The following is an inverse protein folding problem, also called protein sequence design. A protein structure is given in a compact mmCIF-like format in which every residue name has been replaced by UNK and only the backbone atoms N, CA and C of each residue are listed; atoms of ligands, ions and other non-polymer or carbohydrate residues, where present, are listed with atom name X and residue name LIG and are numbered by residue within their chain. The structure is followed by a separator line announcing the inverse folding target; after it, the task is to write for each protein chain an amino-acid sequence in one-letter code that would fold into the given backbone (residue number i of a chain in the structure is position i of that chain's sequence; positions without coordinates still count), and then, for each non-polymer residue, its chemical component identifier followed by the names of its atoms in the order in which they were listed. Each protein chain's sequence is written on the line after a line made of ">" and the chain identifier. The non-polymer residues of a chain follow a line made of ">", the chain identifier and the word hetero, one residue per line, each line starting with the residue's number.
data_IF_466167630017
#
_entry.id   IF_466167630017
#
_cell.length_a   1.000
_cell.length_b   1.000
_cell.length_c   1.000
_cell.angle_alpha   90.00
_cell.angle_beta   90.00
_cell.angle_gamma   90.00
#
_symmetry.space_group_name_H-M   'P 1'
#
loop_
_entity.id
_entity.type
_entity.pdbx_description
1 polymer ?
#
# COMPACT_ATOMS: atom_id res chain seq x y z
N UNK A 1 -5.50 31.30 -20.43
CA UNK A 1 -5.46 30.76 -19.34
C UNK A 1 -5.86 31.19 -18.31
N UNK A 2 -6.84 31.22 -17.02
CA UNK A 2 -7.49 31.78 -16.33
C UNK A 2 -5.88 31.95 -15.47
N UNK A 3 -5.60 33.01 -14.93
CA UNK A 3 -4.95 33.66 -14.02
C UNK A 3 -4.97 32.95 -12.74
N UNK A 4 -4.18 31.90 -11.81
CA UNK A 4 -4.55 31.74 -10.16
C UNK A 4 -5.00 32.71 -9.63
N UNK A 5 -6.21 32.38 -9.01
CA UNK A 5 -6.91 33.60 -8.03
C UNK A 5 -5.78 33.81 -7.27
N UNK A 6 -4.67 33.70 -6.44
CA UNK A 6 -3.57 34.27 -5.68
C UNK A 6 -2.82 35.02 -6.20
N UNK A 7 -2.83 35.48 -7.71
CA UNK A 7 -2.39 36.18 -8.79
C UNK A 7 -3.32 37.27 -8.82
N UNK A 8 -4.65 37.12 -8.67
CA UNK A 8 -5.72 37.99 -9.00
C UNK A 8 -5.64 39.45 -7.24
N UNK A 9 -4.90 38.89 -6.47
CA UNK A 9 -4.38 39.66 -5.24
C UNK A 9 -4.18 41.23 -5.07
N UNK A 10 -4.50 41.82 -4.55
CA UNK A 10 -4.48 43.37 -4.56
C UNK A 10 -3.24 43.76 -4.11
N UNK A 11 -2.46 43.41 -3.30
CA UNK A 11 -1.12 43.78 -3.23
C UNK A 11 -0.54 42.68 -4.02
N UNK A 12 -0.02 41.15 -4.47
CA UNK A 12 0.28 41.27 -5.60
C UNK A 12 0.13 42.19 -6.95
N UNK A 13 -1.04 42.75 -7.43
CA UNK A 13 -1.09 43.59 -8.38
C UNK A 13 -0.18 44.60 -7.84
N UNK A 14 -1.00 45.45 -7.27
CA UNK A 14 -0.39 47.03 -6.50
C UNK A 14 1.06 47.04 -6.01
N UNK A 15 1.52 45.90 -5.74
CA UNK A 15 3.44 45.93 -5.26
C UNK A 15 4.19 44.96 -6.46
N UNK A 16 3.70 43.92 -6.16
CA UNK A 16 4.93 42.79 -6.65
C UNK A 16 4.64 42.57 -8.20
N UNK A 17 3.84 43.28 -9.33
CA UNK A 17 3.63 43.88 -9.89
C UNK A 17 4.06 45.10 -10.51
N UNK A 18 4.37 45.90 -9.73
CA UNK A 18 4.66 47.48 -10.26
C UNK A 18 5.66 47.41 -10.35
N UNK A 19 5.83 48.22 -11.80
CA UNK A 19 7.63 48.30 -12.01
C UNK A 19 7.56 49.77 -12.53
N UNK A 20 6.70 50.30 -11.29
CA UNK A 20 6.94 52.42 -11.41
C UNK A 20 8.32 52.82 -11.12
N UNK A 21 9.16 53.65 -11.06
CA UNK A 21 9.90 54.38 -10.21
C UNK A 21 9.12 54.59 -8.90
N UNK A 22 7.90 55.43 -9.48
CA UNK A 22 7.05 55.84 -8.06
C UNK A 22 7.10 54.89 -6.75
N UNK A 23 7.55 55.51 -5.82
CA UNK A 23 7.15 55.37 -4.34
C UNK A 23 6.20 54.82 -3.43
N UNK A 24 5.41 53.65 -3.28
CA UNK A 24 4.38 53.61 -2.90
C UNK A 24 4.25 54.24 -1.30
N UNK A 25 3.14 54.87 -0.56
CA UNK A 25 3.15 54.88 0.61
C UNK A 25 3.64 54.65 1.49
N UNK A 26 4.15 55.46 2.41
CA UNK A 26 5.20 54.42 3.69
C UNK A 26 6.00 53.72 2.98
N UNK A 27 6.83 53.55 1.78
CA UNK A 27 7.82 52.79 1.27
C UNK A 27 9.17 53.05 1.36
N UNK A 28 9.80 52.14 1.84
CA UNK A 28 11.01 52.75 2.38
C UNK A 28 11.87 51.87 1.62
N UNK A 29 13.46 51.92 1.16
CA UNK A 29 14.40 51.31 0.39
C UNK A 29 14.96 51.09 1.39
N UNK A 30 15.82 50.07 1.02
CA UNK A 30 17.59 49.71 1.36
C UNK A 30 18.50 48.76 0.76
N UNK A 31 19.40 49.41 1.09
CA UNK A 31 20.91 48.53 -0.11
C UNK A 31 21.13 47.22 0.37
N UNK A 32 20.68 46.41 -0.86
CA UNK A 32 21.13 44.54 -0.35
C UNK A 32 22.26 44.85 -0.45
N UNK A 33 23.24 44.37 1.27
CA UNK A 33 24.14 43.97 1.88
C UNK A 33 24.90 42.42 0.54
N UNK A 34 25.85 42.95 0.35
CA UNK A 34 26.72 42.37 -1.15
C UNK A 34 26.15 42.07 -2.63
N UNK A 35 25.29 43.07 -2.64
CA UNK A 35 24.59 43.20 -4.28
C UNK A 35 24.30 44.96 -4.26
N UNK A 36 25.35 45.75 -4.09
CA UNK A 36 25.17 47.31 -3.24
C UNK A 36 24.50 48.04 -5.30
N UNK A 37 24.68 47.52 -5.86
CA UNK A 37 23.67 47.95 -6.95
C UNK A 37 22.14 47.48 -7.04
N UNK A 38 21.96 46.66 -6.21
CA UNK A 38 20.24 46.93 -5.64
C UNK A 38 19.73 47.48 -4.79
N UNK A 39 18.88 48.14 -4.50
CA UNK A 39 17.51 48.19 -3.57
C UNK A 39 16.58 47.22 -3.13
N UNK A 40 16.11 47.18 -2.05
CA UNK A 40 14.66 46.51 -1.64
C UNK A 40 14.09 47.11 -0.71
N UNK A 41 12.52 47.19 -1.22
CA UNK A 41 11.73 47.97 -0.17
C UNK A 41 10.96 46.93 0.85
N UNK A 42 10.74 47.57 1.74
CA UNK A 42 9.46 47.24 2.72
C UNK A 42 8.55 46.28 2.67
N UNK A 43 8.13 47.12 1.27
CA UNK A 43 6.99 46.07 0.45
C UNK A 43 7.42 45.28 0.00
N UNK A 44 8.88 44.40 -0.75
CA UNK A 44 9.23 43.76 -1.48
C UNK A 44 9.48 44.01 -2.52
N UNK A 45 9.33 45.47 -3.10
CA UNK A 45 9.93 45.84 -4.37
C UNK A 45 11.23 45.63 -4.84
N UNK A 46 11.68 45.48 -5.45
CA UNK A 46 13.64 45.64 -6.09
C UNK A 46 13.72 46.63 -7.00
N UNK A 47 14.53 47.32 -6.64
CA UNK A 47 14.69 48.35 -7.80
C UNK A 47 16.73 48.30 -8.21
N UNK A 48 16.64 48.22 -9.39
CA UNK A 48 18.49 48.03 -10.17
C UNK A 48 18.76 49.59 -10.19
N UNK A 49 19.30 49.76 -9.01
CA UNK A 49 20.29 51.30 -8.89
C UNK A 49 21.18 52.11 -10.46
N UNK A 50 20.79 52.94 -10.61
CA UNK A 50 21.71 53.63 -11.84
C UNK A 50 22.89 53.18 -11.77
N UNK A 51 23.55 53.14 -12.65
CA UNK A 51 25.27 52.37 -12.65
C UNK A 51 25.57 52.53 -14.35
N UNK A 52 27.26 52.79 -13.99
CA UNK A 52 27.98 53.06 -15.25
C UNK A 52 28.57 51.43 -15.55
N UNK A 53 28.77 50.68 -16.84
CA UNK A 53 29.37 49.30 -16.76
C UNK A 53 30.07 49.37 -18.40
N UNK A 54 31.02 49.09 -17.96
CA UNK A 54 32.41 49.04 -19.20
C UNK A 54 32.19 47.90 -19.92
N UNK A 55 31.70 48.76 -21.20
CA UNK A 55 31.48 48.03 -22.08
C UNK A 55 33.03 47.25 -22.89
N UNK A 56 33.30 45.78 -23.54
CA UNK A 56 34.37 45.64 -23.76
C UNK A 56 35.31 46.35 -25.68
N UNK A 57 34.52 47.09 -25.64
CA UNK A 57 34.42 48.61 -26.32
C UNK A 57 35.39 49.45 -25.79
N UNK A 58 35.36 49.56 -24.39
CA UNK A 58 36.54 50.44 -23.55
C UNK A 58 35.23 52.06 -23.13
N UNK A 59 33.82 51.79 -23.91
CA UNK A 59 32.81 52.50 -23.33
C UNK A 59 32.44 52.72 -22.24
N UNK A 60 31.40 52.99 -21.74
CA UNK A 60 30.50 53.10 -20.74
C UNK A 60 29.44 53.22 -20.59
N UNK A 61 28.79 52.20 -20.76
CA UNK A 61 27.44 52.36 -20.54
C UNK A 61 26.24 52.29 -19.39
N UNK A 62 25.78 53.55 -19.20
CA UNK A 62 24.61 54.25 -18.35
C UNK A 62 23.46 52.90 -18.63
N UNK A 63 23.48 52.20 -17.72
CA UNK A 63 22.36 51.91 -16.92
C UNK A 63 21.59 52.76 -16.04
N UNK A 64 20.16 52.86 -16.77
CA UNK A 64 19.29 53.35 -15.76
C UNK A 64 18.42 52.92 -15.02
N UNK A 65 18.25 53.67 -13.72
CA UNK A 65 17.81 52.86 -12.74
C UNK A 65 16.15 52.42 -12.87
N UNK A 66 15.90 50.79 -12.49
CA UNK A 66 14.42 50.48 -12.99
C UNK A 66 13.91 49.46 -11.43
N UNK A 67 12.76 49.62 -11.59
CA UNK A 67 11.98 48.82 -10.53
C UNK A 67 11.67 47.15 -11.66
N UNK A 68 12.19 46.42 -10.78
CA UNK A 68 12.47 44.56 -11.23
C UNK A 68 11.64 43.70 -11.63
N UNK A 69 11.01 43.49 -12.33
CA UNK A 69 10.14 41.81 -12.60
C UNK A 69 10.56 41.12 -11.63
N UNK A 70 10.03 40.68 -10.53
CA UNK A 70 10.46 39.48 -9.57
C UNK A 70 9.48 37.74 -10.90
N UNK A 71 10.04 37.31 -9.61
CA UNK A 71 10.06 36.17 -10.19
C UNK A 71 8.93 35.31 -9.09
N UNK A 72 7.88 34.49 -9.75
CA UNK A 72 7.29 33.44 -9.05
C UNK A 72 7.08 32.15 -8.97
N UNK A 73 7.85 31.55 -8.16
CA UNK A 73 7.87 30.01 -7.85
C UNK A 73 6.48 29.15 -7.37
N UNK A 74 6.41 28.30 -8.35
CA UNK A 74 4.98 27.43 -8.02
C UNK A 74 5.39 26.53 -7.16
N UNK A 75 4.72 26.05 -6.19
CA UNK A 75 5.37 24.66 -5.64
C UNK A 75 3.89 23.88 -5.27
N UNK A 76 3.98 22.59 -5.91
CA UNK A 76 2.99 22.43 -5.80
C UNK A 76 2.61 20.80 -4.30
N UNK A 77 1.61 20.41 -3.64
CA UNK A 77 1.36 19.69 -2.35
C UNK A 77 0.55 18.88 -3.22
N UNK A 78 0.92 17.14 -3.85
CA UNK A 78 0.35 16.92 -4.65
C UNK A 78 -0.92 15.87 -3.52
N UNK A 79 -0.57 16.22 -2.45
CA UNK A 79 -1.66 15.53 -1.49
C UNK A 79 -2.70 16.26 -1.12
N UNK A 80 -2.40 17.69 -1.32
CA UNK A 80 -4.15 18.33 -0.96
C UNK A 80 -4.14 19.22 -2.17
N UNK A 81 -3.92 18.51 -3.26
CA UNK A 81 -3.87 19.03 -4.93
C UNK A 81 -4.16 20.63 -5.21
N UNK A 82 -3.32 21.30 -3.42
CA UNK A 82 -3.20 22.50 -3.93
C UNK A 82 -1.77 22.97 -4.83
N UNK A 83 -1.69 24.17 -4.38
CA UNK A 83 -0.49 24.90 -4.90
C UNK A 83 -0.18 26.31 -4.14
N UNK A 84 1.16 26.55 -4.10
CA UNK A 84 1.21 27.46 -3.23
C UNK A 84 2.40 28.28 -3.93
N UNK A 85 2.89 29.71 -4.26
CA UNK A 85 4.13 30.49 -4.24
C UNK A 85 4.88 31.53 -3.95
N UNK A 86 6.39 31.11 -4.24
CA UNK A 86 6.88 31.92 -3.65
C UNK A 86 7.68 33.14 -4.39
N UNK A 87 8.01 34.17 -4.35
CA UNK A 87 8.51 34.97 -4.60
C UNK A 87 10.04 35.23 -4.83
N UNK A 88 10.69 35.10 -5.76
CA UNK A 88 12.12 35.32 -5.90
C UNK A 88 12.30 36.54 -6.46
N UNK A 89 13.45 36.69 -6.48
CA UNK A 89 14.41 37.54 -7.84
C UNK A 89 15.52 36.96 -8.21
N UNK A 90 16.59 37.88 -9.26
CA UNK A 90 17.41 37.71 -9.61
C UNK A 90 18.37 38.80 -9.75
N UNK A 91 19.66 39.02 -8.56
CA UNK A 91 20.49 39.91 -8.61
C UNK A 91 22.10 39.76 -8.97
N UNK A 92 22.67 40.22 -10.21
CA UNK A 92 23.88 40.05 -10.89
C UNK A 92 24.37 41.09 -10.12
N UNK A 93 26.21 39.98 -9.72
CA UNK A 93 27.42 40.75 -8.87
C UNK A 93 28.55 40.03 -9.96
N UNK A 94 29.36 40.51 -10.08
CA UNK A 94 30.35 40.11 -11.37
C UNK A 94 30.11 39.36 -12.47
N UNK A 95 29.08 39.49 -13.33
CA UNK A 95 28.56 38.94 -14.56
C UNK A 95 27.96 37.48 -14.23
N UNK A 96 28.08 37.00 -12.08
CA UNK A 96 27.45 36.15 -12.11
C UNK A 96 26.29 36.16 -12.04
N UNK A 97 24.84 34.99 -11.71
CA UNK A 97 23.15 35.84 -11.63
C UNK A 97 22.84 34.71 -10.14
N UNK A 98 22.34 35.55 -9.60
CA UNK A 98 21.93 35.07 -8.14
C UNK A 98 20.58 34.92 -7.74
N UNK A 99 20.06 34.09 -7.84
CA UNK A 99 18.77 33.60 -7.00
C UNK A 99 18.36 33.99 -5.72
N UNK A 100 17.81 34.94 -5.30
CA UNK A 100 17.42 35.47 -3.66
C UNK A 100 15.84 35.34 -3.77
N UNK A 101 15.70 34.70 -2.21
CA UNK A 101 14.36 34.86 -2.13
C UNK A 101 13.79 36.08 -1.35
N UNK A 102 12.79 36.89 -1.91
CA UNK A 102 12.69 38.06 -1.68
C UNK A 102 11.78 38.42 -0.20
N UNK A 103 11.07 37.34 0.30
CA UNK A 103 10.51 37.22 1.90
C UNK A 103 11.83 37.51 3.00
N UNK A 104 12.77 36.51 2.10
CA UNK A 104 14.32 36.26 3.36
C UNK A 104 15.02 38.26 3.21
N UNK A 105 14.96 38.36 2.01
CA UNK A 105 15.90 40.23 1.59
C UNK A 105 14.97 40.83 2.58
N UNK A 106 13.72 40.89 2.58
CA UNK A 106 12.76 42.05 3.56
C UNK A 106 13.08 41.46 4.70
N UNK A 107 12.74 40.54 5.24
CA UNK A 107 12.87 39.97 6.53
C UNK A 107 14.27 40.66 6.93
N UNK A 108 15.69 40.30 6.53
CA UNK A 108 16.66 40.81 6.64
C UNK A 108 16.76 41.98 7.01
N UNK A 109 16.59 43.00 5.96
CA UNK A 109 16.83 44.16 5.79
C UNK A 109 15.89 45.37 6.80
N UNK A 110 14.47 44.19 7.23
CA UNK A 110 13.34 45.86 7.42
C UNK A 110 13.26 45.10 9.02
N UNK A 111 13.40 43.90 9.51
CA UNK A 111 13.10 43.10 10.47
C UNK A 111 13.93 42.52 11.38
N UNK A 112 14.86 41.61 11.21
CA UNK A 112 16.11 41.39 12.17
C UNK A 112 16.91 40.62 10.91
N UNK A 113 18.52 40.93 11.33
CA UNK A 113 19.63 40.76 10.73
C UNK A 113 20.04 39.21 11.42
N UNK A 114 20.01 38.53 10.53
CA UNK A 114 20.42 37.20 10.41
C UNK A 114 21.05 35.91 8.99
N UNK A 115 21.88 34.99 9.68
CA UNK A 115 22.81 34.54 8.43
C UNK A 115 21.95 34.13 6.99
N UNK A 116 21.90 34.74 6.11
CA UNK A 116 21.13 34.52 4.86
C UNK A 116 21.42 33.63 4.02
N UNK A 117 23.01 32.66 4.88
CA UNK A 117 23.50 31.33 4.39
C UNK A 117 22.75 30.19 5.10
N UNK A 118 21.82 30.35 6.71
CA UNK A 118 21.65 29.47 7.05
C UNK A 118 20.18 28.72 6.75
N UNK A 119 20.17 27.61 6.58
CA UNK A 119 19.07 26.94 5.88
C UNK A 119 18.26 26.81 7.10
N UNK A 120 18.61 26.69 8.19
CA UNK A 120 18.16 26.65 9.46
C UNK A 120 16.57 27.80 9.95
N UNK A 121 16.73 28.66 9.27
CA UNK A 121 16.14 30.16 9.19
C UNK A 121 15.03 29.64 8.07
N UNK A 122 13.81 29.68 8.68
CA UNK A 122 12.75 30.08 7.34
C UNK A 122 11.93 31.30 7.72
N UNK A 123 11.72 32.13 6.70
CA UNK A 123 11.03 33.46 6.54
C UNK A 123 9.43 32.76 5.95
N UNK A 124 8.44 32.72 6.89
CA UNK A 124 6.66 32.63 6.29
C UNK A 124 6.12 33.79 6.54
N UNK A 125 4.84 33.88 5.57
CA UNK A 125 4.50 35.14 6.29
C UNK A 125 3.24 34.42 7.14
N UNK A 126 2.54 35.59 7.72
CA UNK A 126 1.57 35.30 8.68
C UNK A 126 0.08 34.67 8.62
N UNK A 127 0.00 35.12 7.47
CA UNK A 127 -1.21 34.23 6.74
C UNK A 127 -1.21 33.67 6.00
N UNK A 128 0.21 32.43 5.67
CA UNK A 128 0.21 31.09 5.11
C UNK A 128 0.42 31.92 3.44
N UNK A 129 0.13 32.64 3.06
CA UNK A 129 0.71 33.53 1.90
C UNK A 129 2.20 33.73 0.95
N UNK A 130 2.44 33.09 0.55
CA UNK A 130 4.06 32.77 0.42
C UNK A 130 3.84 34.37 -1.07
N UNK A 131 3.24 35.05 -1.48
CA UNK A 131 3.25 35.98 -2.08
C UNK A 131 2.91 37.52 -1.20
N UNK A 132 2.81 37.37 -0.04
CA UNK A 132 2.82 38.38 0.95
C UNK A 132 4.31 38.93 1.72
N UNK A 133 4.81 39.64 1.19
CA UNK A 133 6.31 39.39 1.72
C UNK A 133 6.65 40.89 2.25
N UNK A 134 6.05 42.12 2.39
CA UNK A 134 6.04 42.92 3.65
C UNK A 134 6.32 42.77 4.78
N UNK A 135 7.39 43.33 5.09
CA UNK A 135 8.03 43.36 6.42
C UNK A 135 7.08 43.31 7.96
N UNK A 136 5.87 43.53 7.37
CA UNK A 136 5.23 43.44 8.79
C UNK A 136 4.44 42.08 8.43
N UNK A 137 4.19 41.28 7.70
CA UNK A 137 3.74 40.02 7.53
C UNK A 137 4.71 38.77 7.95
N UNK A 138 5.58 39.17 7.66
CA UNK A 138 7.32 38.13 8.00
C UNK A 138 7.65 37.74 9.40
N UNK A 139 7.46 36.62 9.20
CA UNK A 139 8.17 35.87 10.34
C UNK A 139 9.32 34.69 10.50
N UNK A 140 10.43 35.15 11.31
CA UNK A 140 11.49 34.17 11.30
C UNK A 140 10.79 32.85 12.27
N UNK A 141 11.04 31.56 11.77
CA UNK A 141 10.95 30.19 12.46
C UNK A 141 11.87 29.38 12.01
N UNK A 142 12.04 28.85 12.90
CA UNK A 142 12.82 26.97 12.73
C UNK A 142 12.41 26.66 11.62
N UNK A 143 13.18 25.21 11.08
CA UNK A 143 13.26 24.28 10.11
C UNK A 143 12.13 23.74 10.77
N UNK A 144 12.46 23.22 12.26
CA UNK A 144 11.44 22.69 13.15
C UNK A 144 9.85 22.78 13.13
N UNK A 145 10.28 24.00 14.16
CA UNK A 145 8.59 25.22 13.99
C UNK A 145 7.44 24.59 12.23
N UNK A 146 8.58 24.83 11.50
CA UNK A 146 7.56 24.58 10.12
C UNK A 146 7.47 23.06 9.67
N UNK A 147 8.11 22.04 10.18
CA UNK A 147 7.89 20.98 9.96
C UNK A 147 6.61 20.40 10.85
N UNK A 148 6.66 20.82 12.05
CA UNK A 148 5.07 21.19 12.75
C UNK A 148 4.25 21.83 12.23
N UNK A 149 4.12 23.13 11.86
CA UNK A 149 3.31 23.47 11.27
C UNK A 149 2.58 23.22 10.01
N UNK A 150 3.39 22.28 8.94
CA UNK A 150 2.73 21.21 8.03
C UNK A 150 1.90 19.81 8.38
N UNK A 151 2.56 19.24 9.53
CA UNK A 151 2.18 18.29 10.48
C UNK A 151 0.30 18.74 10.69
N UNK A 152 0.71 19.63 11.98
CA UNK A 152 -0.84 20.38 12.00
C UNK A 152 -1.73 20.62 11.06
N UNK A 153 -0.99 21.29 10.10
CA UNK A 153 -2.31 22.20 8.90
C UNK A 153 -2.41 20.57 7.72
N UNK A 154 -2.23 19.52 8.68
CA UNK A 154 -2.43 17.80 7.98
C UNK A 154 -1.78 18.22 5.70
N UNK A 155 -0.60 19.12 5.53
CA UNK A 155 0.02 19.49 4.58
C UNK A 155 0.67 18.08 3.92
N UNK A 156 0.62 16.83 4.74
CA UNK A 156 1.07 15.55 4.71
C UNK A 156 0.78 14.46 5.06
N UNK A 157 0.81 13.24 4.72
CA UNK A 157 -0.14 12.17 4.78
C UNK A 157 0.16 12.01 6.43
N UNK A 158 -0.87 12.57 7.59
CA UNK A 158 -0.78 12.08 8.95
C UNK A 158 -1.60 11.01 8.98
N UNK A 159 -0.97 10.13 9.74
CA UNK A 159 -1.90 8.79 10.07
C UNK A 159 -2.80 8.96 11.06
N UNK A 160 -2.34 10.07 12.30
CA UNK A 160 -2.99 10.22 13.41
C UNK A 160 -4.31 10.56 12.81
N UNK A 161 -4.39 11.69 11.93
CA UNK A 161 -5.89 12.12 11.34
C UNK A 161 -6.57 11.09 10.23
N UNK A 162 -6.05 10.38 9.92
CA UNK A 162 -6.95 9.25 9.07
C UNK A 162 -7.45 8.38 10.21
N UNK A 163 -6.27 8.21 10.86
CA UNK A 163 -6.93 6.93 11.89
C UNK A 163 -8.13 7.44 12.93
N UNK A 164 -8.10 9.05 13.22
CA UNK A 164 -9.13 9.73 13.82
C UNK A 164 -10.84 9.52 12.95
N UNK A 165 -10.62 9.11 11.48
CA UNK A 165 -11.66 9.08 10.85
C UNK A 165 -12.64 7.93 11.33
N UNK A 166 -13.98 8.41 11.10
CA UNK A 166 -15.24 7.36 11.67
C UNK A 166 -15.22 6.11 11.12
N UNK A 167 -15.63 5.35 11.31
CA UNK A 167 -15.86 3.99 11.30
C UNK A 167 -16.87 3.32 11.02
N UNK A 168 -17.35 2.34 10.56
CA UNK A 168 -18.56 1.00 10.32
C UNK A 168 -18.03 -0.51 10.22
N UNK A 169 -18.32 -1.10 11.39
CA UNK A 169 -18.05 -2.06 11.23
C UNK A 169 -19.20 -3.21 10.49
N UNK A 170 -18.96 -4.23 10.19
CA UNK A 170 -19.78 -5.42 9.59
C UNK A 170 -19.30 -6.77 9.44
N UNK A 171 -20.44 -7.57 9.83
CA UNK A 171 -20.67 -8.71 9.37
C UNK A 171 -19.55 -9.56 8.01
N UNK A 172 -18.25 -10.44 7.41
CA UNK A 172 -18.19 -10.57 6.54
C UNK A 172 -19.35 -10.63 5.35
N UNK A 173 -20.91 -10.98 5.85
CA UNK A 173 -21.96 -10.91 4.86
C UNK A 173 -22.65 -9.98 4.46
N UNK A 174 -22.14 -8.56 5.29
CA UNK A 174 -22.48 -7.34 5.03
C UNK A 174 -23.51 -6.95 6.43
N UNK A 175 -23.99 -7.90 7.02
CA UNK A 175 -24.83 -7.49 8.35
C UNK A 175 -24.00 -6.04 9.05
N UNK A 176 -24.63 -4.86 9.29
CA UNK A 176 -23.59 -4.05 9.99
C UNK A 176 -24.07 -4.17 11.75
N UNK A 177 -22.85 -3.77 11.99
CA UNK A 177 -22.95 -4.27 13.58
C UNK A 177 -22.41 -3.02 14.95
N UNK A 178 -21.77 -2.38 14.16
CA UNK A 178 -21.46 -0.98 15.36
C UNK A 178 -20.98 0.34 14.00
N UNK A 179 -21.24 1.10 15.14
CA UNK A 179 -20.34 2.59 14.47
C UNK A 179 -19.41 3.22 15.76
N UNK A 180 -18.44 3.62 15.17
CA UNK A 180 -16.95 4.35 15.88
C UNK A 180 -16.88 5.40 15.69
N UNK A 181 -16.58 6.36 16.48
CA UNK A 181 -16.26 7.37 15.73
C UNK A 181 -14.49 7.80 15.50
N UNK A 182 -13.56 6.86 15.48
CA UNK A 182 -12.38 6.84 14.84
C UNK A 182 -11.50 5.06 14.70
N UNK A 183 -10.81 5.55 14.07
CA UNK A 183 -10.44 4.02 13.60
C UNK A 183 -9.53 3.41 14.85
N UNK A 184 -8.78 4.17 15.63
CA UNK A 184 -8.27 4.09 17.20
C UNK A 184 -9.58 2.96 18.02
N UNK A 185 -10.50 4.26 17.89
CA UNK A 185 -11.80 3.04 18.98
C UNK A 185 -11.99 1.58 18.55
N UNK A 186 -12.31 2.19 17.11
CA UNK A 186 -12.33 0.61 16.65
C UNK A 186 -11.15 -0.74 17.17
N UNK A 187 -10.43 -0.04 16.76
CA UNK A 187 -8.71 -1.15 16.68
C UNK A 187 -8.84 -1.19 18.27
N UNK A 188 -9.23 -0.47 19.28
CA UNK A 188 -8.83 -0.92 21.03
C UNK A 188 -10.08 -1.86 20.72
N UNK A 189 -11.18 -1.86 20.42
CA UNK A 189 -12.56 -2.53 21.12
C UNK A 189 -11.78 -4.04 20.47
N UNK A 190 -11.63 -4.31 19.11
CA UNK A 190 -10.67 -5.83 18.69
C UNK A 190 -9.59 -5.95 18.71
N UNK A 191 -8.68 -5.51 19.76
CA UNK A 191 -7.32 -5.18 20.52
C UNK A 191 -6.33 -5.74 19.02
N UNK A 192 -6.68 -5.17 17.87
CA UNK A 192 -5.32 -4.94 16.75
C UNK A 192 -4.74 -3.54 16.43
N UNK A 193 -4.32 -3.52 15.29
CA UNK A 193 -3.90 -2.17 15.28
C UNK A 193 -4.99 -1.53 13.69
N UNK A 194 -4.97 -0.06 14.21
CA UNK A 194 -5.44 0.72 13.09
C UNK A 194 -5.09 0.47 11.77
N UNK A 195 -3.68 -0.22 11.71
CA UNK A 195 -3.26 0.06 10.05
C UNK A 195 -4.39 -1.65 9.70
N UNK A 196 -4.21 -2.50 10.66
CA UNK A 196 -5.20 -3.80 10.03
C UNK A 196 -6.18 -3.35 9.85
N UNK A 197 -7.14 -2.41 10.59
CA UNK A 197 -8.39 -1.69 10.14
C UNK A 197 -8.37 -0.96 8.58
N UNK A 198 -7.49 -0.14 8.72
CA UNK A 198 -7.34 0.56 7.34
C UNK A 198 -6.93 -0.41 5.62
N UNK A 199 -6.21 -1.53 6.32
CA UNK A 199 -5.65 -2.31 5.10
C UNK A 199 -7.18 -2.81 4.42
N UNK A 200 -8.02 -3.10 5.51
CA UNK A 200 -9.59 -3.51 5.54
C UNK A 200 -10.09 -2.33 4.33
N UNK A 201 -9.97 -1.44 4.80
CA UNK A 201 -10.72 0.04 3.92
C UNK A 201 -9.90 0.34 2.34
N UNK A 202 -8.99 -0.08 2.52
CA UNK A 202 -8.17 0.08 1.91
C UNK A 202 -8.02 -1.48 0.68
N UNK A 203 -9.14 -2.36 0.74
CA UNK A 203 -8.86 -3.68 0.51
C UNK A 203 -7.69 -4.33 -0.22
N UNK A 204 -6.91 -4.46 0.87
CA UNK A 204 -5.60 -4.97 0.60
C UNK A 204 -6.18 -6.09 1.47
N UNK A 205 -6.58 -6.35 2.68
CA UNK A 205 -7.19 -6.95 3.37
C UNK A 205 -8.81 -7.49 3.25
N UNK A 206 -9.02 -8.68 3.28
CA UNK A 206 -10.55 -9.08 3.39
C UNK A 206 -11.21 -8.02 4.97
N UNK A 207 -10.11 -8.76 5.78
CA UNK A 207 -11.12 -8.73 7.42
C UNK A 207 -10.25 -8.87 8.53
N UNK A 208 -10.69 -7.56 9.26
CA UNK A 208 -9.49 -7.28 10.55
C UNK A 208 -10.55 -7.63 11.99
N UNK A 209 -9.84 -7.90 12.89
CA UNK A 209 -10.86 -8.53 13.93
C UNK A 209 -11.86 -9.63 13.43
N UNK A 210 -11.85 -9.86 12.47
CA UNK A 210 -12.80 -11.05 11.98
C UNK A 210 -14.16 -10.11 11.20
N UNK A 211 -13.95 -8.83 11.19
CA UNK A 211 -15.25 -7.98 10.64
C UNK A 211 -14.33 -7.66 9.10
N UNK A 212 -15.80 -6.84 8.58
CA UNK A 212 -15.30 -5.73 7.24
C UNK A 212 -15.57 -4.34 8.36
N UNK A 213 -14.76 -3.60 7.27
CA UNK A 213 -14.48 -1.95 7.91
C UNK A 213 -14.79 -1.59 6.67
N UNK A 214 -15.38 -0.14 6.95
CA UNK A 214 -15.82 1.52 5.78
C UNK A 214 -15.59 2.54 6.23
N UNK A 215 -14.95 3.13 5.54
CA UNK A 215 -15.52 4.78 6.34
C UNK A 215 -16.64 5.05 6.37
N UNK A 216 -16.93 5.84 7.42
CA UNK A 216 -18.61 6.27 7.74
C UNK A 216 -19.22 6.59 6.63
N UNK A 217 -18.73 7.32 5.59
CA UNK A 217 -18.50 8.24 4.59
C UNK A 217 -19.03 7.60 3.42
N UNK A 218 -18.40 6.27 3.35
CA UNK A 218 -18.90 5.18 2.37
C UNK A 218 -19.98 4.28 2.83
N UNK A 219 -20.77 4.18 1.30
CA UNK A 219 -22.10 2.65 1.53
C UNK A 219 -21.31 1.83 1.24
N UNK A 220 -21.11 0.75 1.88
CA UNK A 220 -20.22 -0.54 0.89
C UNK A 220 -21.96 -1.26 -0.08
N UNK A 221 -21.78 -1.57 -1.38
CA UNK A 221 -22.40 -2.49 -1.91
C UNK A 221 -22.62 -3.81 -1.38
N UNK A 222 -22.93 -5.27 -2.44
CA UNK A 222 -22.89 -6.21 -2.11
C UNK A 222 -21.86 -6.99 -2.78
N UNK A 223 -21.02 -5.80 -3.83
CA UNK A 223 -19.50 -6.37 -4.33
C UNK A 223 -19.03 -6.53 -3.48
N UNK A 224 -19.06 -5.18 -2.13
CA UNK A 224 -17.48 -4.88 -1.60
C UNK A 224 -17.46 -6.29 -0.14
N UNK A 225 -18.41 -6.87 -0.38
CA UNK A 225 -18.58 -8.55 0.52
C UNK A 225 -18.60 -9.69 -0.13
N UNK A 226 -18.44 -9.71 -1.72
CA UNK A 226 -17.91 -10.72 -2.69
C UNK A 226 -16.56 -10.88 -2.41
N UNK A 227 -15.73 -12.20 -2.53
CA UNK A 227 -14.69 -12.14 -2.62
C UNK A 227 -14.35 -12.87 -3.97
N UNK A 228 -14.37 -11.84 -4.39
CA UNK A 228 -13.72 -11.97 -5.99
C UNK A 228 -12.22 -12.07 -6.36
N UNK A 229 -12.32 -13.53 -6.52
CA UNK A 229 -11.32 -14.10 -7.45
C UNK A 229 -10.17 -13.49 -8.35
N UNK A 230 -9.77 -12.80 -7.88
CA UNK A 230 -8.55 -11.84 -8.68
C UNK A 230 -7.92 -13.45 -9.49
N UNK A 231 -7.37 -13.33 -10.25
CA UNK A 231 -6.32 -14.66 -10.83
C UNK A 231 -5.34 -14.62 -10.83
N UNK A 232 -4.48 -13.73 -9.81
CA UNK A 232 -2.90 -13.73 -9.55
C UNK A 232 -2.31 -14.66 -9.60
N UNK A 233 -2.71 -15.65 -9.78
CA UNK A 233 -2.06 -16.97 -9.86
C UNK A 233 -2.34 -18.29 -10.44
N UNK A 234 -2.53 -18.18 -12.03
CA UNK A 234 -3.10 -19.33 -12.11
C UNK A 234 -1.96 -20.50 -11.21
N UNK A 235 -2.88 -21.77 -10.37
CA UNK A 235 -2.68 -22.50 -9.79
C UNK A 235 -1.34 -23.29 -10.69
N UNK A 236 -0.30 -23.88 -10.75
CA UNK A 236 0.59 -24.49 -10.98
C UNK A 236 -0.18 -25.82 -11.02
N UNK A 237 -0.28 -26.55 -12.16
CA UNK A 237 -1.31 -27.34 -12.75
C UNK A 237 -0.84 -28.66 -12.20
N UNK A 238 0.52 -28.91 -12.10
CA UNK A 238 1.87 -30.19 -11.38
C UNK A 238 1.86 -29.92 -10.30
N UNK A 239 1.90 -30.59 -9.49
CA UNK A 239 2.94 -30.41 -8.24
C UNK A 239 3.80 -30.89 -8.22
N UNK A 240 4.68 -30.10 -8.72
CA UNK A 240 5.80 -30.45 -9.05
C UNK A 240 7.33 -31.12 -8.11
N UNK A 241 6.73 -30.76 -6.74
CA UNK A 241 7.48 -31.18 -5.70
C UNK A 241 7.42 -33.02 -5.41
N UNK A 242 5.92 -33.28 -5.81
CA UNK A 242 5.32 -34.48 -5.47
C UNK A 242 6.14 -35.33 -6.53
N UNK A 243 5.86 -34.58 -7.89
CA UNK A 243 7.18 -35.07 -9.40
C UNK A 243 8.24 -35.26 -9.56
N UNK A 244 9.33 -34.26 -8.54
CA UNK A 244 10.80 -34.59 -8.25
C UNK A 244 10.97 -35.83 -7.80
N UNK A 245 9.89 -36.15 -6.31
CA UNK A 245 10.07 -37.26 -5.03
C UNK A 245 9.89 -38.25 -6.07
N UNK A 246 8.83 -38.37 -6.85
CA UNK A 246 8.58 -40.05 -7.74
C UNK A 246 9.80 -40.10 -8.81
N UNK A 247 10.95 -39.54 -8.68
CA UNK A 247 12.02 -39.54 -9.82
C UNK A 247 11.89 -39.44 -11.33
N UNK A 248 11.00 -37.96 -11.05
CA UNK A 248 10.32 -37.37 -12.16
C UNK A 248 10.11 -38.26 -13.30
N UNK A 249 8.75 -39.41 -13.06
CA UNK A 249 8.11 -40.05 -14.01
C UNK A 249 8.29 -39.52 -15.35
N UNK A 250 7.91 -40.02 -16.44
CA UNK A 250 7.51 -39.18 -17.88
C UNK A 250 6.20 -39.05 -18.12
N UNK A 251 5.72 -37.85 -17.45
CA UNK A 251 3.99 -37.34 -17.87
C UNK A 251 4.12 -36.32 -18.50
N UNK A 252 2.55 -36.14 -18.66
CA UNK A 252 2.18 -34.96 -19.43
C UNK A 252 2.06 -33.83 -18.10
N UNK A 253 3.15 -32.79 -18.47
CA UNK A 253 2.72 -31.66 -17.39
C UNK A 253 1.36 -31.13 -17.73
N UNK A 254 0.98 -31.05 -18.84
CA UNK A 254 0.08 -30.17 -18.98
C UNK A 254 -1.45 -30.85 -19.04
N UNK A 255 -1.41 -31.94 -18.59
CA UNK A 255 -2.23 -32.66 -18.02
C UNK A 255 -1.84 -33.64 -17.17
N UNK A 256 -1.22 -33.65 -16.04
CA UNK A 256 -1.01 -34.64 -14.90
C UNK A 256 -1.79 -35.35 -14.41
N UNK A 257 -1.15 -36.99 -14.19
CA UNK A 257 -1.72 -37.56 -13.74
C UNK A 257 -2.73 -36.84 -12.18
N UNK A 258 -3.69 -37.55 -11.65
CA UNK A 258 -4.43 -37.48 -10.79
C UNK A 258 -3.53 -36.95 -9.45
N UNK A 259 -2.91 -37.82 -8.99
CA UNK A 259 -2.02 -37.46 -7.47
C UNK A 259 -1.05 -36.02 -7.73
N UNK A 260 -0.96 -35.71 -8.88
CA UNK A 260 0.33 -34.67 -9.27
C UNK A 260 -0.99 -33.15 -9.86
N UNK A 261 -2.16 -33.59 -9.79
CA UNK A 261 -2.93 -32.54 -10.90
C UNK A 261 -3.73 -31.51 -9.72
N UNK A 262 -3.03 -30.37 -9.78
CA UNK A 262 -3.37 -29.27 -9.17
C UNK A 262 -4.42 -28.50 -9.32
N UNK A 263 -5.36 -28.92 -10.54
CA UNK A 263 -6.46 -27.83 -11.74
C UNK A 263 -7.32 -28.06 -10.86
N UNK A 264 -8.54 -27.29 -10.64
CA UNK A 264 -9.59 -27.00 -10.16
C UNK A 264 -10.71 -27.61 -11.26
N UNK A 265 -10.36 -28.40 -12.33
CA UNK A 265 -11.02 -28.75 -13.33
C UNK A 265 -11.20 -30.38 -12.88
N UNK A 266 -12.40 -30.91 -13.14
CA UNK A 266 -12.46 -32.12 -12.97
C UNK A 266 -12.38 -33.22 -14.37
N UNK A 267 -11.45 -34.17 -13.12
CA UNK A 267 -11.12 -35.00 -14.83
C UNK A 267 -11.96 -35.65 -15.76
N UNK A 268 -11.93 -36.35 -16.76
CA UNK A 268 -13.21 -37.06 -16.62
C UNK A 268 -13.79 -38.11 -15.91
N UNK A 269 -14.18 -38.40 -16.13
CA UNK A 269 -15.44 -39.93 -14.66
C UNK A 269 -14.65 -39.71 -13.53
N UNK A 270 -14.40 -38.57 -13.13
CA UNK A 270 -14.38 -38.00 -12.07
C UNK A 270 -15.70 -37.92 -10.88
N UNK A 271 -15.54 -38.37 -9.86
CA UNK A 271 -16.78 -38.05 -9.30
C UNK A 271 -16.17 -37.55 -7.55
N UNK A 272 -17.10 -36.78 -6.83
CA UNK A 272 -16.43 -36.01 -5.51
C UNK A 272 -17.21 -36.75 -4.42
N UNK A 273 -16.68 -37.11 -3.35
CA UNK A 273 -17.42 -37.55 -2.10
C UNK A 273 -16.66 -36.66 -1.03
N UNK A 274 -17.71 -36.59 0.16
CA UNK A 274 -17.02 -35.73 1.07
C UNK A 274 -16.58 -36.70 2.00
N UNK A 275 -15.46 -36.43 2.75
CA UNK A 275 -14.04 -36.55 3.51
C UNK A 275 -15.04 -36.70 5.03
N UNK A 276 -15.02 -37.79 5.54
CA UNK A 276 -15.71 -38.16 7.03
C UNK A 276 -15.33 -37.04 8.01
N UNK A 277 -15.90 -36.50 8.74
CA UNK A 277 -15.51 -35.99 9.78
C UNK A 277 -15.20 -34.28 9.89
N UNK A 278 -15.30 -33.67 8.68
CA UNK A 278 -14.87 -32.58 8.51
C UNK A 278 -15.84 -31.68 7.92
N UNK A 279 -17.32 -31.90 8.28
CA UNK A 279 -18.44 -30.68 7.60
C UNK A 279 -18.58 -30.41 6.19
N UNK A 280 -18.07 -31.61 5.56
CA UNK A 280 -17.80 -30.89 3.59
C UNK A 280 -16.75 -29.62 3.45
N UNK A 281 -15.83 -29.62 4.15
CA UNK A 281 -14.86 -28.98 4.21
C UNK A 281 -13.49 -29.43 3.19
N UNK A 282 -13.84 -31.07 2.88
CA UNK A 282 -12.69 -31.29 2.07
C UNK A 282 -13.62 -32.51 1.69
N UNK A 283 -13.21 -32.37 0.18
CA UNK A 283 -13.97 -33.52 -0.77
C UNK A 283 -12.91 -34.31 -1.26
N UNK A 284 -12.59 -35.68 -1.39
CA UNK A 284 -12.05 -36.87 -1.84
C UNK A 284 -12.39 -37.33 -3.06
N UNK A 285 -12.30 -37.44 -4.56
CA UNK A 285 -12.67 -38.07 -5.52
C UNK A 285 -12.08 -39.34 -5.96
N UNK A 286 -13.14 -39.71 -6.64
CA UNK A 286 -12.50 -41.52 -7.32
C UNK A 286 -11.10 -41.35 -8.19
N UNK A 287 -10.65 -40.80 -8.13
CA UNK A 287 -9.47 -40.89 -8.83
C UNK A 287 -7.97 -40.39 -7.04
N UNK A 288 -8.49 -39.87 -6.50
CA UNK A 288 -7.80 -39.88 -4.97
C UNK A 288 -7.39 -38.56 -5.11
N UNK A 289 -7.90 -37.35 -6.06
CA UNK A 289 -7.92 -36.01 -5.43
C UNK A 289 -8.16 -35.59 -4.11
N UNK A 290 -7.78 -34.60 -3.84
CA UNK A 290 -8.36 -33.99 -2.36
C UNK A 290 -8.57 -32.33 -2.58
N UNK A 291 -9.88 -31.89 -2.55
CA UNK A 291 -10.38 -30.67 -2.76
C UNK A 291 -10.55 -30.18 -1.48
N UNK A 292 -10.55 -28.77 -0.68
CA UNK A 292 -10.70 -27.97 -0.01
C UNK A 292 -11.56 -27.03 -0.77
N UNK A 293 -12.88 -27.31 -0.21
CA UNK A 293 -14.53 -26.50 -0.30
C UNK A 293 -13.84 -24.55 0.21
N UNK A 294 -13.84 -23.52 -0.86
CA UNK A 294 -14.30 -22.50 -0.61
C UNK A 294 -14.99 -22.09 0.86
N UNK A 295 -14.27 -21.27 1.44
CA UNK A 295 -14.99 -20.35 2.70
C UNK A 295 -14.23 -20.29 3.90
N UNK A 296 -14.82 -19.67 5.11
CA UNK A 296 -14.27 -18.61 6.43
C UNK A 296 -13.84 -19.65 6.93
N UNK A 297 -12.41 -19.52 7.46
CA UNK A 297 -11.90 -20.57 8.58
C UNK A 297 -13.36 -20.55 9.99
N UNK A 298 -13.17 -21.13 10.64
CA UNK A 298 -14.11 -21.57 11.63
C UNK A 298 -13.38 -21.17 13.06
N UNK A 299 -12.16 -21.06 13.00
CA UNK A 299 -11.05 -20.79 14.24
C UNK A 299 -10.06 -19.98 13.98
N UNK A 300 -9.54 -19.46 14.42
CA UNK A 300 -8.82 -18.43 14.76
C UNK A 300 -9.12 -17.01 14.10
N UNK A 301 -7.82 -16.71 13.29
CA UNK A 301 -7.58 -15.17 12.02
C UNK A 301 -9.10 -15.82 11.33
N UNK A 302 -10.33 -15.31 10.96
CA UNK A 302 -11.43 -14.93 9.95
C UNK A 302 -10.86 -14.90 8.69
N UNK A 303 -10.21 -15.43 8.07
CA UNK A 303 -9.56 -15.66 6.64
C UNK A 303 -10.55 -16.54 5.71
N UNK A 304 -10.75 -15.90 4.65
CA UNK A 304 -11.57 -16.99 3.36
C UNK A 304 -10.27 -17.88 2.89
N UNK A 305 -10.32 -18.95 2.54
CA UNK A 305 -10.17 -20.04 1.73
C UNK A 305 -10.52 -20.02 0.45
N UNK A 306 -9.97 -19.99 -0.43
CA UNK A 306 -10.54 -20.20 -1.89
C UNK A 306 -10.64 -21.28 -1.92
N UNK A 307 -11.48 -22.02 -2.78
CA UNK A 307 -11.13 -23.66 -3.28
C UNK A 307 -10.02 -24.23 -4.30
N UNK A 308 -9.20 -25.29 -3.42
CA UNK A 308 -8.19 -25.58 -4.09
C UNK A 308 -7.98 -27.18 -4.06
N UNK A 309 -7.05 -27.78 -5.31
CA UNK A 309 -7.00 -29.22 -4.63
C UNK A 309 -5.78 -29.16 -4.24
N UNK A 310 -5.85 -29.80 -2.48
CA UNK A 310 -4.46 -29.65 -1.90
C UNK A 310 -3.64 -31.04 -2.60
N UNK A 311 -2.41 -30.57 -2.42
CA UNK A 311 -0.89 -31.13 -2.66
C UNK A 311 -0.74 -32.50 -1.98
N UNK A 312 -0.68 -33.71 -2.41
CA UNK A 312 -0.56 -35.05 -1.94
C UNK A 312 1.38 -34.77 -1.99
N UNK A 313 1.69 -35.79 -0.76
CA UNK A 313 3.06 -35.81 -0.38
C UNK A 313 3.25 -37.30 -0.69
N UNK A 314 4.41 -38.17 -0.65
CA UNK A 314 4.71 -39.47 -0.22
C UNK A 314 5.26 -39.65 0.42
N UNK A 315 5.13 -40.77 1.61
CA UNK A 315 5.61 -41.56 2.88
C UNK A 315 5.91 -43.08 2.40
N UNK A 316 7.38 -42.53 2.77
CA UNK A 316 8.42 -43.95 2.60
C UNK A 316 8.42 -44.36 4.01
N UNK A 317 7.49 -45.35 4.56
CA UNK A 317 7.79 -46.31 5.69
C UNK A 317 8.18 -47.54 5.14
N UNK A 318 9.97 -47.45 5.52
CA UNK A 318 10.46 -48.71 4.72
C UNK A 318 10.10 -49.40 3.50
N UNK A 319 9.71 -50.70 3.40
CA UNK A 319 9.24 -51.28 1.96
C UNK A 319 8.09 -50.43 1.53
N UNK A 320 6.89 -49.83 2.05
CA UNK A 320 5.76 -49.36 1.53
C UNK A 320 5.83 -47.81 1.05
N UNK A 321 5.45 -47.35 0.27
CA UNK A 321 5.26 -46.12 -0.39
C UNK A 321 3.60 -45.91 -0.55
N UNK A 322 3.01 -44.37 -0.15
CA UNK A 322 1.67 -44.53 0.31
C UNK A 322 1.70 -42.49 0.17
N UNK A 323 1.02 -42.58 -0.47
CA UNK A 323 0.29 -41.30 -0.65
C UNK A 323 -0.29 -40.48 0.20
N UNK A 324 -0.04 -39.33 0.90
CA UNK A 324 -0.91 -38.75 2.17
C UNK A 324 -1.09 -37.35 1.60
N UNK A 325 -1.94 -36.53 2.26
CA UNK A 325 -2.12 -35.37 2.32
C UNK A 325 -2.31 -34.66 3.48
N UNK A 326 -2.22 -33.53 3.93
CA UNK A 326 -2.39 -33.24 5.40
C UNK A 326 -3.35 -31.95 5.28
N UNK A 327 -4.60 -32.52 6.53
CA UNK A 327 -6.04 -31.70 6.34
C UNK A 327 -5.79 -30.62 7.49
N UNK A 328 -6.01 -29.86 7.02
CA UNK A 328 -6.13 -28.10 8.27
C UNK A 328 -7.36 -28.23 8.67
N UNK A 329 -7.95 -28.44 9.73
CA UNK A 329 -9.31 -28.06 10.28
C UNK A 329 -9.42 -27.85 11.45
N UNK A 330 -10.02 -26.26 12.14
CA UNK A 330 -10.03 -26.32 13.52
C UNK A 330 -9.05 -26.13 14.39
N UNK A 331 -7.75 -25.37 13.30
CA UNK A 331 -6.57 -25.59 14.05
C UNK A 331 -5.61 -26.60 13.85
N UNK A 332 -6.66 -27.94 13.70
CA UNK A 332 -5.47 -29.10 14.03
C UNK A 332 -4.90 -29.88 12.49
N UNK A 333 -4.13 -29.95 12.30
CA UNK A 333 -3.18 -30.77 11.28
C UNK A 333 -3.15 -32.12 11.60
N UNK A 334 -4.07 -32.98 10.30
CA UNK A 334 -3.85 -34.58 10.27
C UNK A 334 -3.58 -34.91 8.94
N UNK A 335 -2.51 -35.82 9.55
CA UNK A 335 -2.23 -36.33 8.02
C UNK A 335 -3.13 -37.43 7.38
N UNK A 336 -3.56 -37.59 6.24
CA UNK A 336 -4.20 -39.14 5.90
C UNK A 336 -3.98 -39.32 4.55
N UNK A 337 -4.17 -40.80 4.62
CA UNK A 337 -3.35 -41.43 3.27
C UNK A 337 -4.42 -41.61 2.76
N UNK A 338 -4.23 -41.62 1.42
CA UNK A 338 -4.97 -41.48 0.48
C UNK A 338 -5.70 -42.47 -0.12
N UNK A 339 -4.95 -43.58 0.03
CA UNK A 339 -5.32 -45.00 -0.68
C UNK A 339 -6.45 -45.88 0.94
N UNK A 340 -6.38 -45.18 1.54
CA UNK A 340 -7.62 -45.22 3.05
C UNK A 340 -8.64 -44.80 3.01
N UNK A 341 -8.87 -43.57 2.68
CA UNK A 341 -9.68 -42.68 2.08
C UNK A 341 -10.58 -43.31 0.79
N UNK A 342 -9.47 -43.72 -0.17
CA UNK A 342 -10.32 -44.29 -1.04
C UNK A 342 -11.29 -45.11 -0.82
N UNK A 343 -10.86 -46.23 -0.61
CA UNK A 343 -11.20 -47.27 -0.34
C UNK A 343 -12.57 -47.21 0.96
N UNK A 344 -12.59 -46.21 2.05
CA UNK A 344 -13.61 -45.97 2.67
C UNK A 344 -14.46 -45.64 1.93
N UNK A 345 -14.47 -44.54 0.70
CA UNK A 345 -15.67 -43.57 0.24
C UNK A 345 -16.03 -44.68 -1.23
N UNK A 346 -14.98 -45.37 -1.75
CA UNK A 346 -15.82 -45.75 -3.35
C UNK A 346 -15.84 -47.22 -2.97
N UNK A 347 -15.18 -47.85 -2.47
CA UNK A 347 -14.97 -49.05 -2.38
C UNK A 347 -15.63 -49.55 -1.26
N UNK A 348 -15.18 -49.79 0.12
CA UNK A 348 -16.31 -49.95 1.38
C UNK A 348 -16.34 -49.62 2.43
N UNK A 349 -17.14 -49.14 3.05
CA UNK A 349 -17.56 -48.12 4.30
C UNK A 349 -16.59 -48.79 5.92
N UNK A 350 -15.67 -49.02 6.50
CA UNK A 350 -15.22 -49.58 7.23
C UNK A 350 -14.85 -48.31 8.54
N UNK A 351 -14.29 -48.70 10.14
CA UNK A 351 -13.99 -47.84 10.49
C UNK A 351 -12.52 -47.11 10.44
N UNK A 352 -12.54 -45.93 9.91
CA UNK A 352 -10.96 -45.31 9.76
C UNK A 352 -10.18 -45.09 11.09
N UNK A 353 -10.66 -44.92 12.40
CA UNK A 353 -10.17 -44.39 13.41
C UNK A 353 -9.07 -45.51 14.05
N UNK A 354 -9.71 -46.66 13.45
CA UNK A 354 -9.08 -48.27 13.90
C UNK A 354 -7.27 -48.39 13.08
N UNK A 355 -6.67 -48.43 14.35
CA UNK A 355 -5.30 -48.62 13.61
C UNK A 355 -5.48 -49.86 13.14
N UNK A 356 -5.77 -50.69 13.61
CA UNK A 356 -5.28 -52.43 13.38
C UNK A 356 -5.80 -52.52 12.13
N UNK A 357 -6.40 -51.86 11.02
CA UNK A 357 -6.75 -52.08 9.78
C UNK A 357 -6.13 -51.18 9.31
N UNK A 358 -5.62 -51.65 7.57
CA UNK A 358 -4.48 -51.33 6.70
C UNK A 358 -5.02 -51.40 5.75
N UNK A 359 -5.17 -50.39 4.41
CA UNK A 359 -5.54 -50.66 3.26
C UNK A 359 -4.54 -50.33 2.51
N UNK A 360 -4.18 -52.00 1.42
CA UNK A 360 -3.02 -52.22 0.92
C UNK A 360 -3.28 -52.10 -0.27
N UNK A 361 -1.99 -50.93 -1.21
CA UNK A 361 -2.46 -50.85 -2.70
C UNK A 361 -1.65 -51.62 -3.33
N UNK A 362 -2.21 -52.46 -4.25
CA UNK A 362 -1.39 -53.50 -5.56
C UNK A 362 -1.35 -52.82 -6.51
N UNK A 363 -1.35 -51.43 -6.77
CA UNK A 363 -1.29 -50.54 -8.02
C UNK A 363 0.18 -50.59 -8.29
N UNK A 364 0.95 -51.04 -9.37
CA UNK A 364 2.15 -50.68 -10.21
C UNK A 364 1.85 -49.33 -11.42
N UNK A 365 2.38 -48.34 -11.27
CA UNK A 365 3.03 -47.72 -10.21
C UNK A 365 2.46 -46.95 -8.62
N UNK A 366 2.31 -47.25 -7.87
CA UNK A 366 1.60 -47.31 -6.47
C UNK A 366 0.59 -46.06 -7.03
N UNK A 367 1.21 -44.96 -7.08
CA UNK A 367 0.21 -43.51 -7.37
C UNK A 367 -0.54 -43.55 -8.40
N UNK A 368 -0.84 -44.93 -9.48
CA UNK A 368 -1.51 -44.80 -10.61
C UNK A 368 -2.82 -45.75 -9.83
N UNK A 369 -3.51 -45.02 -8.42
CA UNK A 369 -4.68 -45.70 -8.16
C UNK A 369 -5.52 -45.88 -8.92
N UNK A 370 -5.89 -47.56 -8.96
CA UNK A 370 -6.83 -48.32 -9.70
C UNK A 370 -7.60 -49.07 -7.99
N UNK A 371 -9.31 -48.56 -8.26
CA UNK A 371 -10.15 -48.99 -6.78
C UNK A 371 -9.47 -50.32 -6.48
N UNK A 372 -9.70 -51.28 -7.72
CA UNK A 372 -9.85 -52.67 -7.65
C UNK A 372 -8.84 -53.60 -7.40
N UNK A 373 -7.42 -52.41 -7.26
CA UNK A 373 -6.39 -52.97 -6.79
C UNK A 373 -6.15 -52.77 -5.25
N UNK A 374 -7.29 -52.01 -4.57
CA UNK A 374 -7.27 -51.67 -3.30
C UNK A 374 -8.01 -53.10 -1.72
N UNK A 375 -7.28 -53.24 -1.26
CA UNK A 375 -7.31 -54.18 -0.22
C UNK A 375 -7.62 -54.13 1.05
N UNK A 376 -8.27 -54.43 2.04
CA UNK A 376 -8.57 -54.13 3.44
C UNK A 376 -7.94 -55.15 4.59
N UNK A 377 -6.96 -55.28 4.81
CA UNK A 377 -6.41 -56.37 5.75
C UNK A 377 -6.15 -55.87 7.54
N UNK A 378 -6.13 -56.70 8.25
CA UNK A 378 -5.80 -56.57 9.56
C UNK A 378 -4.33 -56.52 9.17
N UNK A 379 -3.40 -55.36 9.70
CA UNK A 379 -1.69 -55.00 9.95
C UNK A 379 -1.40 -56.15 10.62
N UNK A 380 -1.65 -57.14 11.44
CA UNK A 380 -0.98 -58.50 11.77
C UNK A 380 -0.81 -59.56 10.28
N UNK A 381 -1.91 -59.37 9.53
CA UNK A 381 -1.63 -59.95 8.34
C UNK A 381 -1.08 -60.05 7.74
N UNK A 382 -0.96 -58.61 7.38
CA UNK A 382 0.66 -57.70 6.39
C UNK A 382 1.81 -58.25 7.01
N UNK A 383 2.00 -57.60 7.98
CA UNK A 383 3.27 -58.23 9.05
C UNK A 383 3.82 -59.53 8.69
N UNK A 384 2.96 -60.70 8.72
CA UNK A 384 2.83 -61.95 8.94
C UNK A 384 3.28 -62.77 7.77
N UNK A 385 3.02 -61.99 6.69
CA UNK A 385 3.44 -62.47 4.68
C UNK A 385 4.65 -61.72 3.88
N UNK A 386 5.39 -60.77 5.31
CA UNK A 386 6.99 -61.21 5.07
C UNK A 386 7.04 -62.04 5.74
#
# INVERSE_FOLDING_TARGET
>A
MKVPAEFEDEYVKDVLYNTSLRDLQDEEWKIIEGFENYAISNYGRIKSRERFVPLPTGQDWKLSERVMKLIFVKQVNAYLTSSSYKVHCTLSLEGKKYRKSVARLVYHHFVEKFDMNDRLIVIISNDDNGLHVNSGNLLKISVREKRLKTFYNNRARNRNIIYQQPVKQYTVDGKLIASFDSIYEAAEQIRQSAESIMDVIHKEFLTAGGFRWFLQTYIPDKTDFTVNSHPDTIPDILNASLWQKLGRPNVDIKNPPACMNMSLQDLPEEEWKPVPGYDNRFLISSKGRIKRTSGWTVSGRKVFLKEQILAQYIDTNGSYQSLFTILNYNGKKKSITISKLLYYCFVKEFDISVKTLCVVNNNDPFWKLNLSKLSLHSIHSVLKRK
#
